data_IF_958371206932
#
_entry.id   IF_958371206932
#
_cell.length_a   1.000
_cell.length_b   1.000
_cell.length_c   1.000
_cell.angle_alpha   90.00
_cell.angle_beta   90.00
_cell.angle_gamma   90.00
#
_symmetry.space_group_name_H-M   'P 1'
#
loop_
_entity.id
_entity.type
_entity.pdbx_description
1 polymer ?
#
# COMPACT_ATOMS: atom_id res chain seq x y z
N UNK A 1 -20.77 -34.83 9.88
CA UNK A 1 -21.82 -33.67 8.58
C UNK A 1 -21.80 -32.10 9.18
N UNK A 2 -22.14 -31.75 10.30
CA UNK A 2 -21.94 -30.40 10.08
C UNK A 2 -20.82 -29.50 10.12
N UNK A 3 -19.81 -30.37 10.60
CA UNK A 3 -18.48 -29.53 10.67
C UNK A 3 -17.56 -29.65 9.24
N UNK A 4 -18.26 -30.94 8.06
CA UNK A 4 -17.58 -30.85 6.93
C UNK A 4 -18.19 -29.96 6.07
N UNK A 5 -19.85 -29.79 6.24
CA UNK A 5 -20.26 -28.98 4.95
C UNK A 5 -19.66 -27.53 5.91
N UNK A 6 -19.51 -26.73 6.95
CA UNK A 6 -19.12 -25.47 7.46
C UNK A 6 -17.84 -25.57 6.51
N UNK A 7 -16.96 -26.89 6.83
CA UNK A 7 -15.54 -26.26 6.13
C UNK A 7 -15.45 -26.26 4.63
N UNK A 8 -16.42 -26.77 3.80
CA UNK A 8 -16.65 -26.64 2.39
C UNK A 8 -17.26 -25.19 2.14
N UNK A 9 -17.98 -24.49 2.92
CA UNK A 9 -18.66 -23.29 2.96
C UNK A 9 -17.44 -22.09 3.18
N UNK A 10 -16.50 -22.51 4.24
CA UNK A 10 -15.59 -21.53 4.52
C UNK A 10 -14.67 -21.79 3.27
N UNK A 11 -14.13 -23.08 2.63
CA UNK A 11 -13.21 -22.99 1.35
C UNK A 11 -13.37 -22.36 0.12
N UNK A 12 -15.50 -22.44 0.08
CA UNK A 12 -16.20 -22.11 -1.65
C UNK A 12 -15.91 -20.43 -0.88
N UNK A 13 -16.25 -19.58 0.21
CA UNK A 13 -15.51 -18.21 0.62
C UNK A 13 -14.53 -17.75 0.07
N UNK A 14 -13.74 -18.05 0.35
CA UNK A 14 -11.66 -17.94 0.50
C UNK A 14 -11.85 -18.16 -0.92
N UNK A 15 -12.24 -19.19 -2.03
CA UNK A 15 -11.77 -19.32 -3.05
C UNK A 15 -12.38 -18.28 -3.89
N UNK A 16 -13.65 -17.75 -3.53
CA UNK A 16 -14.50 -16.58 -4.35
C UNK A 16 -14.09 -15.39 -4.22
N UNK A 17 -13.61 -15.06 -2.98
CA UNK A 17 -12.45 -14.09 -2.37
C UNK A 17 -11.43 -13.76 -3.33
N UNK A 18 -10.40 -14.93 -3.59
CA UNK A 18 -9.39 -15.01 -3.79
C UNK A 18 -9.34 -14.67 -5.28
N UNK A 19 -10.36 -15.17 -6.27
CA UNK A 19 -10.66 -14.91 -7.69
C UNK A 19 -11.23 -13.26 -7.67
N UNK A 20 -12.17 -12.93 -6.72
CA UNK A 20 -12.42 -11.30 -6.54
C UNK A 20 -10.81 -10.44 -6.65
N UNK A 21 -10.13 -10.81 -5.72
CA UNK A 21 -8.75 -10.35 -5.54
C UNK A 21 -8.07 -10.17 -6.77
N UNK A 22 -8.18 -11.56 -7.29
CA UNK A 22 -7.34 -11.57 -8.56
C UNK A 22 -7.61 -10.96 -10.04
N UNK A 23 -9.31 -10.75 -9.53
CA UNK A 23 -9.08 -9.78 -10.89
C UNK A 23 -9.08 -8.43 -10.94
N UNK A 24 -9.63 -7.89 -9.76
CA UNK A 24 -9.33 -6.38 -9.17
C UNK A 24 -7.65 -6.00 -9.42
N UNK A 25 -6.90 -7.44 -8.94
CA UNK A 25 -5.19 -6.70 -8.78
C UNK A 25 -4.79 -6.68 -10.53
N UNK A 26 -5.55 -7.54 -11.29
CA UNK A 26 -5.11 -7.65 -12.91
C UNK A 26 -5.63 -6.65 -13.20
N UNK A 27 -7.48 -5.78 -13.21
CA UNK A 27 -7.86 -4.71 -13.39
C UNK A 27 -6.49 -3.50 -13.15
N UNK A 28 -6.19 -3.32 -12.17
CA UNK A 28 -5.21 -2.11 -11.55
C UNK A 28 -4.22 -2.69 -13.00
N UNK A 29 -3.17 -3.38 -12.62
CA UNK A 29 -2.03 -3.82 -13.60
C UNK A 29 -2.28 -3.20 -14.91
N UNK A 30 -3.47 -3.88 -14.77
CA UNK A 30 -4.10 -3.41 -16.82
C UNK A 30 -4.22 -1.79 -16.83
N UNK A 31 -4.50 -1.25 -15.84
CA UNK A 31 -4.64 0.38 -16.02
C UNK A 31 -3.13 1.17 -15.55
N UNK A 32 -2.71 0.33 -15.17
CA UNK A 32 -1.25 1.10 -14.58
C UNK A 32 -0.47 0.77 -16.09
N UNK A 33 -0.15 -0.48 -16.83
CA UNK A 33 0.24 -0.27 -18.35
C UNK A 33 -0.54 0.38 -19.21
N UNK A 34 -1.66 0.35 -19.18
CA UNK A 34 -2.38 1.68 -20.19
C UNK A 34 -2.18 3.07 -19.39
N UNK A 35 -2.38 3.01 -18.24
CA UNK A 35 -1.96 5.20 -17.95
C UNK A 35 -0.70 5.53 -18.06
N UNK A 36 0.50 4.25 -17.88
CA UNK A 36 1.57 4.75 -17.35
C UNK A 36 2.08 5.88 -19.29
N UNK A 37 2.16 5.21 -20.12
CA UNK A 37 2.50 5.48 -21.03
C UNK A 37 1.80 6.97 -21.70
N UNK A 38 0.55 6.80 -21.38
CA UNK A 38 -0.26 7.84 -21.76
C UNK A 38 0.46 9.29 -21.13
N UNK A 39 0.39 9.02 -19.71
CA UNK A 39 1.07 10.09 -18.68
C UNK A 39 2.12 10.39 -19.00
N UNK A 40 3.36 9.76 -19.20
CA UNK A 40 4.82 9.86 -20.07
C UNK A 40 4.46 10.75 -20.74
N UNK A 41 3.81 10.24 -22.27
CA UNK A 41 3.50 10.89 -23.60
C UNK A 41 3.47 12.72 -23.05
N UNK A 42 1.68 12.36 -22.24
CA UNK A 42 1.21 13.64 -22.03
C UNK A 42 2.19 14.93 -21.21
N UNK A 43 3.12 14.42 -20.42
CA UNK A 43 3.90 15.38 -19.67
C UNK A 43 5.35 15.78 -20.13
N UNK A 44 5.73 14.57 -21.09
CA UNK A 44 6.26 15.43 -22.05
C UNK A 44 6.55 16.40 -23.35
N UNK A 45 5.27 15.97 -23.66
CA UNK A 45 4.90 17.41 -25.09
C UNK A 45 4.44 18.32 -24.23
N UNK A 46 4.29 18.58 -22.80
CA UNK A 46 4.48 19.64 -21.76
C UNK A 46 5.73 20.29 -21.19
N UNK A 47 6.39 19.63 -21.61
CA UNK A 47 7.80 19.85 -20.30
C UNK A 47 8.19 21.45 -20.55
N UNK A 48 8.25 21.73 -21.82
CA UNK A 48 9.12 22.66 -21.89
C UNK A 48 8.04 23.84 -21.35
N UNK A 49 6.71 24.11 -21.57
CA UNK A 49 6.04 25.05 -21.34
C UNK A 49 6.27 24.92 -19.65
N UNK A 50 5.71 23.58 -18.92
CA UNK A 50 5.51 23.94 -17.66
C UNK A 50 6.90 24.17 -16.57
N UNK A 51 8.37 24.35 -17.86
CA UNK A 51 9.46 24.84 -16.91
C UNK A 51 9.24 26.18 -16.33
N UNK A 52 8.39 26.87 -17.19
CA UNK A 52 7.88 28.13 -16.57
C UNK A 52 7.25 28.54 -15.43
N UNK A 53 6.29 27.31 -15.74
CA UNK A 53 5.25 28.20 -14.26
C UNK A 53 5.89 27.35 -12.69
N UNK A 54 5.31 28.25 -11.79
CA UNK A 54 6.27 28.32 -10.58
C UNK A 54 5.96 26.79 -10.08
N UNK A 55 5.19 25.88 -10.55
CA UNK A 55 4.59 24.69 -10.23
C UNK A 55 5.30 23.24 -10.46
N UNK A 56 6.49 23.78 -11.74
CA UNK A 56 7.01 22.62 -11.91
C UNK A 56 7.85 22.08 -11.33
N UNK A 57 8.27 22.14 -10.20
CA UNK A 57 9.25 21.59 -9.07
C UNK A 57 8.70 20.48 -8.86
N UNK A 58 7.25 20.27 -8.56
CA UNK A 58 6.49 19.53 -7.73
C UNK A 58 6.07 18.63 -8.69
N UNK A 59 5.35 19.20 -9.77
CA UNK A 59 5.11 18.25 -11.46
C UNK A 59 6.21 17.44 -11.80
N UNK A 60 7.32 18.24 -11.76
CA UNK A 60 8.68 17.50 -12.33
C UNK A 60 9.39 15.91 -10.81
N UNK A 61 9.23 16.72 -9.84
CA UNK A 61 9.30 15.43 -8.77
C UNK A 61 8.52 14.12 -8.93
N UNK A 62 7.36 14.78 -9.15
CA UNK A 62 5.90 13.47 -9.12
C UNK A 62 6.12 12.39 -10.46
N UNK A 63 6.51 13.19 -11.57
CA UNK A 63 6.90 12.47 -12.81
C UNK A 63 7.77 11.67 -13.00
N UNK A 64 9.05 12.21 -11.66
CA UNK A 64 10.36 11.31 -12.12
C UNK A 64 10.22 9.95 -10.99
N UNK A 65 9.65 10.73 -9.98
CA UNK A 65 9.17 9.64 -8.97
C UNK A 65 7.64 8.26 -9.81
N UNK A 66 7.17 8.72 -10.33
CA UNK A 66 6.03 8.09 -10.76
C UNK A 66 6.87 6.62 -11.96
N UNK A 67 7.57 7.34 -12.52
CA UNK A 67 8.37 6.65 -13.80
C UNK A 67 9.59 5.65 -13.18
N UNK A 68 10.14 5.98 -11.84
CA UNK A 68 10.66 4.93 -11.31
C UNK A 68 9.91 4.17 -10.68
N UNK A 69 8.76 4.32 -9.79
CA UNK A 69 8.10 3.26 -9.25
C UNK A 69 7.43 2.48 -10.47
N UNK A 70 6.65 2.72 -11.48
CA UNK A 70 6.24 1.94 -12.85
C UNK A 70 6.85 1.09 -12.94
N UNK A 71 8.31 1.58 -13.33
CA UNK A 71 9.53 0.40 -13.86
C UNK A 71 9.79 -0.25 -13.05
N UNK A 72 9.39 -0.26 -11.41
CA UNK A 72 9.81 -1.51 -10.23
C UNK A 72 8.46 -2.49 -10.33
N UNK A 73 7.35 -1.72 -10.79
CA UNK A 73 6.10 -2.51 -10.73
C UNK A 73 6.28 -3.79 -11.66
N UNK A 74 6.93 -3.05 -12.52
CA UNK A 74 6.78 -4.34 -13.81
C UNK A 74 7.51 -5.09 -13.78
N UNK A 75 8.72 -4.87 -13.42
CA UNK A 75 10.23 -5.72 -13.22
C UNK A 75 9.74 -6.66 -11.65
N UNK A 76 8.87 -6.30 -10.71
CA UNK A 76 8.27 -7.37 -10.11
C UNK A 76 7.27 -8.16 -10.67
N UNK A 77 6.26 -7.67 -11.41
CA UNK A 77 5.41 -8.90 -12.46
C UNK A 77 6.36 -9.96 -13.09
N UNK A 78 7.24 -9.59 -13.71
CA UNK A 78 7.73 -10.55 -14.09
C UNK A 78 8.59 -11.36 -13.25
N UNK A 79 9.38 -10.83 -12.15
CA UNK A 79 9.73 -11.79 -11.20
C UNK A 79 8.19 -13.17 -10.55
N UNK A 80 7.24 -12.62 -10.67
CA UNK A 80 5.81 -13.56 -9.93
C UNK A 80 5.76 -13.83 -11.08
N UNK A 81 5.52 -13.72 -12.34
CA UNK A 81 5.17 -14.57 -13.33
C UNK A 81 6.36 -15.92 -13.73
N UNK A 82 7.37 -15.37 -13.58
CA UNK A 82 8.46 -16.04 -13.57
C UNK A 82 8.68 -17.43 -12.16
N UNK A 83 8.05 -16.58 -10.80
CA UNK A 83 8.10 -17.87 -10.01
C UNK A 83 6.74 -18.73 -9.96
N UNK A 84 5.76 -17.95 -10.85
CA UNK A 84 4.47 -19.58 -11.24
C UNK A 84 4.69 -20.38 -12.44
N UNK A 85 5.92 -19.66 -13.15
CA UNK A 85 6.17 -20.31 -14.48
C UNK A 85 7.13 -22.03 -13.49
N UNK A 86 8.05 -21.26 -12.48
CA UNK A 86 9.19 -22.35 -12.36
C UNK A 86 8.43 -23.42 -11.03
N UNK A 87 7.62 -23.16 -10.67
CA UNK A 87 6.56 -24.20 -9.95
C UNK A 87 6.13 -24.96 -10.24
N UNK A 88 5.22 -24.50 -11.27
CA UNK A 88 4.52 -25.31 -12.47
C UNK A 88 5.38 -26.33 -12.96
N UNK A 89 6.55 -26.15 -13.17
CA UNK A 89 7.74 -27.05 -13.82
C UNK A 89 8.23 -27.84 -12.79
N UNK A 90 8.12 -27.49 -11.50
CA UNK A 90 9.12 -28.54 -10.21
C UNK A 90 8.16 -29.47 -9.72
N UNK A 91 7.06 -29.96 -10.33
CA UNK A 91 5.60 -30.88 -9.92
C UNK A 91 6.74 -32.05 -10.91
N UNK A 92 7.49 -31.84 -11.84
CA UNK A 92 8.14 -33.34 -12.37
C UNK A 92 9.77 -33.43 -12.42
N UNK A 93 10.41 -32.83 -11.76
CA UNK A 93 11.94 -33.53 -12.08
C UNK A 93 12.50 -32.80 -10.62
N UNK A 94 12.84 -33.58 -9.99
CA UNK A 94 13.82 -33.43 -8.28
C UNK A 94 14.92 -32.99 -8.31
N UNK A 95 15.55 -31.78 -9.04
CA UNK A 95 16.84 -31.43 -9.11
C UNK A 95 17.38 -29.90 -8.88
N UNK A 96 16.65 -29.79 -7.54
CA UNK A 96 16.32 -28.13 -6.56
C UNK A 96 17.19 -27.65 -5.70
N UNK A 97 18.61 -27.53 -6.32
CA UNK A 97 19.40 -26.58 -5.31
C UNK A 97 19.31 -25.36 -6.16
N UNK A 98 19.17 -24.67 -7.80
CA UNK A 98 19.60 -23.96 -8.28
C UNK A 98 18.51 -22.93 -8.51
N UNK A 99 17.01 -23.61 -8.30
CA UNK A 99 16.15 -22.91 -8.51
C UNK A 99 15.32 -22.30 -7.08
N UNK A 100 16.15 -22.82 -5.84
CA UNK A 100 15.72 -22.36 -4.46
C UNK A 100 16.82 -21.37 -4.23
N UNK A 101 17.83 -20.54 -4.63
CA UNK A 101 18.50 -19.45 -5.16
C UNK A 101 18.05 -18.53 -5.98
N UNK A 102 16.93 -18.58 -6.62
CA UNK A 102 16.90 -17.82 -7.76
C UNK A 102 15.26 -17.22 -7.44
N UNK A 103 14.60 -18.20 -6.73
CA UNK A 103 13.27 -18.13 -5.86
C UNK A 103 13.47 -17.01 -4.52
N UNK A 104 14.41 -17.25 -3.90
CA UNK A 104 15.11 -15.84 -2.71
C UNK A 104 15.30 -15.02 -3.04
N UNK A 105 16.17 -14.86 -4.19
CA UNK A 105 16.25 -13.72 -5.13
C UNK A 105 15.05 -12.71 -4.94
N UNK A 106 14.04 -13.65 -6.27
CA UNK A 106 13.02 -12.91 -6.78
C UNK A 106 11.94 -12.08 -5.51
N UNK A 107 11.85 -13.22 -4.01
CA UNK A 107 11.08 -12.41 -3.06
C UNK A 107 12.00 -11.59 -2.12
N UNK A 108 13.20 -11.51 -2.39
CA UNK A 108 14.28 -10.33 -1.75
C UNK A 108 13.54 -9.16 -2.46
N UNK A 109 13.90 -9.04 -3.77
CA UNK A 109 13.33 -7.82 -5.14
C UNK A 109 11.56 -7.73 -4.50
N UNK A 110 10.83 -8.20 -4.56
CA UNK A 110 9.54 -8.37 -3.97
C UNK A 110 9.36 -7.54 -3.15
N UNK A 111 10.18 -7.68 -1.82
CA UNK A 111 10.04 -7.06 -0.32
C UNK A 111 11.10 -6.11 -0.57
N UNK A 112 11.82 -5.20 -1.59
CA UNK A 112 12.52 -4.22 -1.58
C UNK A 112 11.31 -3.36 -2.48
N UNK A 113 10.96 -3.82 -3.39
CA UNK A 113 9.80 -2.90 -4.35
C UNK A 113 8.65 -2.54 -3.43
N UNK A 114 8.26 -3.41 -2.65
CA UNK A 114 7.30 -3.41 -1.60
C UNK A 114 7.30 -2.21 -0.41
N UNK A 115 8.39 -2.73 0.24
CA UNK A 115 9.58 -1.52 1.08
C UNK A 115 9.27 -0.30 0.50
N UNK A 116 9.36 0.07 -0.75
CA UNK A 116 9.93 1.28 -1.52
C UNK A 116 8.67 1.82 -1.89
N UNK A 117 7.42 1.10 -2.24
CA UNK A 117 6.22 1.73 -2.62
C UNK A 117 5.94 2.60 -1.28
N UNK A 118 5.64 1.27 0.46
CA UNK A 118 5.32 1.75 1.35
C UNK A 118 5.82 3.58 1.94
N UNK A 119 6.94 3.72 1.11
CA UNK A 119 7.74 5.56 0.59
C UNK A 119 7.10 6.06 -0.01
N UNK A 120 6.55 5.74 -1.16
CA UNK A 120 6.57 6.46 -2.33
C UNK A 120 5.26 6.96 -2.28
N UNK A 121 4.37 5.94 -2.01
CA UNK A 121 2.84 6.18 -2.07
C UNK A 121 2.37 7.03 -1.42
N UNK A 122 2.30 7.44 0.08
CA UNK A 122 2.52 8.64 1.10
C UNK A 122 2.75 9.90 -0.04
N UNK A 123 3.81 9.89 -0.20
CA UNK A 123 4.34 11.15 -0.47
C UNK A 123 4.08 11.60 -1.56
N UNK A 124 3.93 10.80 -2.69
CA UNK A 124 2.70 11.24 -3.63
C UNK A 124 1.84 11.50 -3.53
N UNK A 125 0.95 11.26 -2.68
CA UNK A 125 -0.88 11.60 -2.79
C UNK A 125 -0.64 12.71 -1.96
N UNK A 126 0.20 13.12 -0.71
CA UNK A 126 0.54 14.36 -0.14
C UNK A 126 0.82 15.51 -1.69
N UNK A 127 1.61 15.09 -2.19
CA UNK A 127 2.25 15.83 -2.97
C UNK A 127 1.21 16.72 -4.56
N UNK A 128 0.67 15.45 -4.32
CA UNK A 128 -0.85 15.71 -5.35
C UNK A 128 -2.01 16.53 -4.86
N UNK A 129 -1.98 16.26 -3.79
CA UNK A 129 -3.22 17.11 -2.71
C UNK A 129 -2.54 18.58 -2.90
N UNK A 130 -1.33 18.59 -2.37
CA UNK A 130 -1.15 20.20 -1.94
C UNK A 130 -0.82 21.00 -3.87
N UNK A 131 -0.15 20.19 -4.77
CA UNK A 131 -0.53 20.88 -6.02
C UNK A 131 -1.59 21.27 -5.97
N UNK A 132 -2.79 20.32 -6.05
CA UNK A 132 -4.06 21.01 -6.24
C UNK A 132 -4.72 21.82 -5.51
N UNK A 133 -4.46 21.99 -4.17
CA UNK A 133 -4.54 22.80 -3.38
C UNK A 133 -3.90 24.68 -4.07
N UNK A 134 -2.58 24.27 -4.33
CA UNK A 134 -1.87 25.58 -4.89
C UNK A 134 -2.39 25.81 -5.88
N UNK A 135 -2.91 25.05 -6.87
CA UNK A 135 -3.91 25.84 -8.39
C UNK A 135 -4.45 26.33 -7.32
N UNK A 136 -5.47 26.02 -6.94
CA UNK A 136 -6.76 26.20 -6.59
C UNK A 136 -6.43 27.82 -5.95
N UNK A 137 -5.67 27.83 -4.93
CA UNK A 137 -5.03 29.46 -4.19
C UNK A 137 -4.37 30.45 -5.14
N UNK A 138 -3.51 29.72 -6.13
CA UNK A 138 -2.93 30.56 -7.10
C UNK A 138 -4.13 30.79 -8.08
N UNK A 139 -5.66 30.31 -8.46
CA UNK A 139 -6.55 30.53 -9.38
C UNK A 139 -7.38 31.99 -8.74
N UNK A 140 -7.73 31.48 -7.58
CA UNK A 140 -9.07 32.46 -6.97
C UNK A 140 -8.15 33.51 -5.90
N UNK A 141 -7.19 33.27 -5.91
CA UNK A 141 -6.51 34.35 -4.43
C UNK A 141 -5.06 34.11 -5.47
N UNK A 142 -4.58 35.01 -6.24
CA UNK A 142 -3.39 35.85 -6.68
C UNK A 142 -2.52 36.43 -6.06
N UNK A 143 -2.68 37.32 -4.88
CA UNK A 143 -2.14 37.57 -3.90
C UNK A 143 -1.32 36.60 -3.18
N UNK A 144 -1.73 35.46 -3.46
CA UNK A 144 -1.15 33.80 -2.25
C UNK A 144 0.29 33.62 -2.77
N UNK A 145 0.25 34.09 -4.51
CA UNK A 145 1.18 33.46 -5.25
C UNK A 145 2.76 33.70 -4.14
N UNK A 146 2.68 34.16 -3.63
CA UNK A 146 4.19 34.95 -2.77
C UNK A 146 4.23 33.99 -1.39
N UNK A 147 3.24 33.34 -1.15
CA UNK A 147 3.44 32.23 -0.15
C UNK A 147 3.41 31.07 -0.05
N UNK A 148 2.90 30.23 -1.94
CA UNK A 148 2.69 29.63 -2.44
C UNK A 148 3.43 28.73 -2.54
N UNK A 149 4.35 29.62 -3.81
CA UNK A 149 5.20 28.85 -4.95
C UNK A 149 6.34 29.05 -3.82
N UNK A 150 6.98 27.62 -3.83
CA UNK A 150 8.18 27.07 -3.41
C UNK A 150 9.07 27.18 -3.51
N UNK A 151 10.17 27.88 -3.30
CA UNK A 151 11.75 28.26 -3.25
C UNK A 151 12.27 26.74 -3.16
N UNK A 152 13.19 26.77 -4.60
CA UNK A 152 14.01 25.66 -4.71
C UNK A 152 14.38 25.10 -3.41
N UNK A 153 14.91 25.67 -2.32
CA UNK A 153 15.94 25.77 -1.38
C UNK A 153 14.91 25.11 -0.07
N UNK A 154 13.50 25.50 -0.16
CA UNK A 154 12.15 25.17 0.66
C UNK A 154 11.46 23.96 0.20
N UNK A 155 11.32 23.57 -1.11
CA UNK A 155 10.85 22.59 -1.85
C UNK A 155 11.68 21.48 -1.50
N UNK A 156 12.84 21.32 -1.63
CA UNK A 156 14.33 20.36 -1.29
C UNK A 156 14.25 20.24 -0.03
N UNK A 157 14.22 20.77 0.89
CA UNK A 157 14.08 21.06 2.62
C UNK A 157 12.81 20.04 2.79
N UNK A 158 11.72 20.55 2.07
CA UNK A 158 10.23 19.88 2.60
C UNK A 158 10.34 18.00 1.64
N UNK A 159 10.97 18.10 1.03
CA UNK A 159 11.06 16.79 -0.15
C UNK A 159 11.86 15.74 1.18
N UNK A 160 12.93 16.14 1.68
CA UNK A 160 14.20 15.57 2.47
C UNK A 160 13.38 15.04 4.06
N UNK A 161 12.60 16.07 4.43
CA UNK A 161 11.31 15.72 5.92
C UNK A 161 10.87 14.80 5.40
N UNK A 162 9.97 14.97 4.30
CA UNK A 162 8.48 13.88 3.42
C UNK A 162 9.25 12.57 3.85
N UNK A 163 10.38 12.40 3.32
CA UNK A 163 11.55 11.10 2.96
C UNK A 163 11.71 10.24 4.57
N UNK A 164 12.19 11.40 5.28
CA UNK A 164 13.26 11.41 5.88
C UNK A 164 12.01 10.70 7.35
N UNK A 165 10.44 11.51 7.02
CA UNK A 165 9.95 10.93 8.36
C UNK A 165 9.23 9.64 7.87
N UNK A 166 9.06 9.58 6.63
CA UNK A 166 8.18 8.21 6.10
C UNK A 166 9.46 7.09 6.32
N UNK A 167 10.64 7.15 6.09
CA UNK A 167 11.89 5.79 6.52
C UNK A 167 12.23 5.81 7.94
N UNK A 168 12.10 7.12 8.42
CA UNK A 168 12.14 6.69 10.10
C UNK A 168 10.73 5.99 10.50
N UNK A 169 9.63 6.26 10.13
CA UNK A 169 8.60 5.56 10.55
C UNK A 169 8.48 3.95 10.28
N UNK A 170 8.68 3.44 8.77
CA UNK A 170 9.08 2.17 8.46
C UNK A 170 9.99 1.35 9.21
N UNK A 171 11.19 2.03 9.24
CA UNK A 171 12.49 1.47 10.39
C UNK A 171 12.21 0.93 11.61
N UNK A 172 10.96 2.05 12.67
CA UNK A 172 10.95 1.69 13.56
C UNK A 172 9.73 0.63 13.76
N UNK A 173 8.58 0.72 12.63
CA UNK A 173 7.89 -0.29 12.74
C UNK A 173 8.57 -1.81 12.32
N UNK A 174 9.59 -1.91 11.71
CA UNK A 174 10.32 -2.90 11.50
C UNK A 174 11.20 -3.63 12.87
N UNK A 175 11.59 -2.83 13.35
CA UNK A 175 12.95 -2.91 14.78
C UNK A 175 11.90 -3.50 15.70
N UNK A 176 10.34 -2.61 15.77
CA UNK A 176 8.96 -3.23 16.71
C UNK A 176 8.73 -5.12 16.38
N UNK A 177 8.51 -5.21 14.85
CA UNK A 177 8.30 -6.34 14.56
C UNK A 177 9.38 -7.29 15.07
N UNK A 178 10.22 -7.66 14.61
CA UNK A 178 11.62 -8.07 15.02
C UNK A 178 12.05 -8.19 16.17
N UNK A 179 11.46 -7.06 16.78
CA UNK A 179 11.48 -7.61 18.55
C UNK A 179 10.59 -8.34 19.15
N UNK A 180 8.96 -8.49 18.62
CA UNK A 180 8.42 -9.16 19.01
C UNK A 180 8.80 -10.78 17.94
N UNK A 181 9.21 -10.56 17.37
CA UNK A 181 9.09 -12.65 17.05
C UNK A 181 10.59 -12.95 17.84
N UNK A 182 11.68 -11.78 18.24
CA UNK A 182 12.72 -12.22 19.27
C UNK A 182 12.18 -12.73 20.39
N UNK A 183 11.28 -12.30 20.68
CA UNK A 183 10.41 -12.50 22.35
C UNK A 183 9.76 -13.85 22.48
N UNK A 184 8.37 -13.62 21.83
CA UNK A 184 7.74 -14.96 21.46
C UNK A 184 6.91 -15.16 20.11
N UNK A 185 6.62 -15.93 19.61
CA UNK A 185 5.65 -16.30 18.31
C UNK A 185 4.10 -15.34 18.69
N UNK A 186 3.79 -15.58 19.60
CA UNK A 186 2.14 -15.31 20.08
C UNK A 186 2.47 -13.61 20.30
N UNK A 187 3.49 -12.94 20.72
CA UNK A 187 3.70 -11.39 20.85
C UNK A 187 4.00 -10.81 19.48
N UNK A 188 4.50 -11.63 18.40
CA UNK A 188 4.36 -11.19 16.86
C UNK A 188 2.77 -11.24 16.68
N UNK A 189 2.68 -12.32 16.69
CA UNK A 189 1.14 -12.54 15.87
C UNK A 189 -0.04 -11.43 16.94
N UNK A 190 0.00 -11.32 17.88
CA UNK A 190 -0.71 -9.61 18.58
C UNK A 190 0.40 -8.56 18.12
N UNK A 191 1.34 -8.66 18.11
CA UNK A 191 1.52 -7.04 17.52
C UNK A 191 1.07 -6.96 15.67
N UNK A 192 0.95 -8.14 14.88
CA UNK A 192 0.43 -8.00 13.95
C UNK A 192 -0.81 -8.44 13.91
N UNK A 193 -1.74 -7.75 14.96
CA UNK A 193 -3.05 -8.32 14.96
C UNK A 193 -3.66 -6.50 16.22
N UNK A 194 -4.79 -5.89 14.83
CA UNK A 194 -4.43 -5.12 13.75
C UNK A 194 -4.08 -3.31 14.92
N UNK A 195 -3.55 -3.22 16.13
CA UNK A 195 -3.50 -2.07 16.27
C UNK A 195 -2.40 -1.29 15.16
N UNK A 196 -1.60 -1.71 14.77
CA UNK A 196 -0.53 -1.19 14.50
C UNK A 196 -0.07 -0.91 12.76
N UNK A 197 -1.10 -2.34 12.18
CA UNK A 197 -1.85 -2.89 10.48
C UNK A 197 -2.46 -1.61 10.32
N UNK A 198 -3.36 -1.36 11.54
CA UNK A 198 -4.93 -0.30 10.89
C UNK A 198 -4.10 1.13 11.24
N UNK A 199 -3.05 1.54 11.97
CA UNK A 199 -2.16 2.71 12.42
C UNK A 199 -1.91 2.97 10.92
N UNK A 200 -0.85 2.66 10.09
CA UNK A 200 -0.61 2.55 8.91
C UNK A 200 -1.49 2.61 7.89
N UNK A 201 -2.62 1.83 7.78
CA UNK A 201 -3.85 1.55 6.72
C UNK A 201 -4.30 2.92 7.16
N UNK A 202 -4.64 3.31 8.41
CA UNK A 202 -5.58 4.61 8.50
C UNK A 202 -4.82 5.87 8.10
N UNK A 203 -3.28 6.14 7.92
CA UNK A 203 -2.81 6.80 6.88
C UNK A 203 -2.92 6.86 5.54
N UNK A 204 -2.49 5.76 4.86
CA UNK A 204 -2.69 5.50 3.50
C UNK A 204 -4.41 5.59 3.29
N UNK A 205 -5.44 5.40 3.66
CA UNK A 205 -6.60 5.57 3.37
C UNK A 205 -7.00 7.14 3.44
N UNK A 206 -6.05 7.34 4.53
CA UNK A 206 -6.83 9.41 5.02
C UNK A 206 -5.99 9.70 3.58
N UNK A 207 -4.72 9.38 3.26
CA UNK A 207 -4.34 9.97 2.00
C UNK A 207 -4.83 10.11 0.96
N UNK A 208 -5.46 8.82 0.61
CA UNK A 208 -6.43 8.36 -0.42
C UNK A 208 -7.37 9.07 -0.51
N UNK A 209 -8.49 9.46 0.70
CA UNK A 209 -8.94 10.64 0.63
C UNK A 209 -9.12 11.67 -0.05
N UNK A 210 -7.43 11.92 0.77
CA UNK A 210 -6.99 13.61 0.84
C UNK A 210 -6.62 13.56 -0.85
N UNK A 211 -6.00 12.89 -1.46
CA UNK A 211 -6.15 12.78 -2.82
C UNK A 211 -7.34 12.93 -3.81
N UNK A 212 -8.68 12.11 -3.24
CA UNK A 212 -10.02 12.02 -3.78
C UNK A 212 -10.53 14.33 -3.46
N UNK A 213 -10.41 14.55 -2.19
CA UNK A 213 -10.73 15.63 -1.88
C UNK A 213 -10.04 16.70 -2.93
N UNK A 214 -8.74 16.39 -3.80
CA UNK A 214 -7.58 17.08 -4.63
C UNK A 214 -8.60 17.60 -5.92
N UNK A 215 -9.48 16.86 -6.10
CA UNK A 215 -10.52 16.38 -7.56
C UNK A 215 -11.61 18.23 -7.15
N UNK A 216 -11.81 18.49 -6.09
CA UNK A 216 -12.87 19.22 -5.92
C UNK A 216 -12.38 20.54 -6.07
N UNK A 217 -11.21 20.88 -5.71
CA UNK A 217 -10.24 21.97 -6.06
C UNK A 217 -9.81 22.00 -7.76
N UNK A 218 -9.66 21.05 -8.22
CA UNK A 218 -9.98 21.07 -9.90
C UNK A 218 -11.12 21.36 -10.72
N UNK A 219 -12.04 20.95 -9.97
CA UNK A 219 -14.13 21.09 -10.17
C UNK A 219 -13.90 22.59 -10.36
N UNK A 220 -13.61 23.03 -8.81
CA UNK A 220 -13.89 23.93 -8.51
C UNK A 220 -13.18 25.41 -9.74
N UNK A 221 -11.66 25.06 -9.79
CA UNK A 221 -10.99 25.88 -10.95
C UNK A 221 -11.31 25.62 -12.39
N UNK A 222 -12.34 24.48 -12.96
CA UNK A 222 -13.16 24.05 -14.28
C UNK A 222 -14.42 25.00 -14.19
N UNK A 223 -15.20 24.87 -12.95
CA UNK A 223 -16.48 25.50 -13.20
C UNK A 223 -16.26 26.91 -13.59
N UNK A 224 -15.07 27.79 -12.93
CA UNK A 224 -14.82 28.88 -12.89
C UNK A 224 -14.49 29.63 -14.27
N UNK A 225 -13.47 28.84 -14.56
CA UNK A 225 -12.90 28.58 -15.80
C UNK A 225 -14.06 28.89 -17.09
N UNK A 226 -15.18 27.82 -16.81
CA UNK A 226 -16.09 27.36 -17.90
C UNK A 226 -16.77 28.65 -17.96
N UNK A 227 -17.13 29.66 -16.66
CA UNK A 227 -17.79 30.49 -16.68
C UNK A 227 -17.40 31.87 -17.75
N UNK A 228 -16.13 31.99 -16.71
CA UNK A 228 -15.47 32.60 -17.80
C UNK A 228 -14.99 32.37 -19.45
N UNK A 229 -15.14 31.29 -19.97
CA UNK A 229 -14.55 30.99 -21.20
C UNK A 229 -16.12 31.12 -22.03
N UNK A 230 -17.07 31.02 -21.05
CA UNK A 230 -18.55 31.09 -21.84
C UNK A 230 -18.54 32.45 -22.92
N UNK A 231 -17.86 33.42 -21.89
CA UNK A 231 -18.09 35.09 -22.25
C UNK A 231 -16.48 35.39 -23.38
N UNK A 232 -15.88 34.15 -23.92
CA UNK A 232 -14.21 34.92 -24.34
C UNK A 232 -14.02 33.44 -25.40
N UNK A 233 -15.18 33.53 -26.54
CA UNK A 233 -15.21 32.11 -27.30
C UNK A 233 -14.18 32.76 -28.38
N UNK A 234 -12.88 32.69 -28.11
CA UNK A 234 -12.00 32.01 -29.62
C UNK A 234 -10.63 31.94 -28.87
N UNK A 235 -10.03 32.60 -27.80
CA UNK A 235 -8.79 33.15 -27.75
C UNK A 235 -8.12 31.92 -27.21
N UNK A 236 -8.80 31.00 -26.16
CA UNK A 236 -8.17 29.95 -25.24
C UNK A 236 -8.26 28.55 -25.58
N UNK A 237 -7.79 27.85 -26.85
CA UNK A 237 -7.89 26.65 -27.45
C UNK A 237 -6.78 25.53 -26.74
N UNK A 238 -5.56 26.18 -26.24
CA UNK A 238 -4.46 25.45 -25.78
C UNK A 238 -3.91 25.57 -24.29
N UNK A 239 -4.60 25.17 -23.32
CA UNK A 239 -3.77 25.12 -22.20
C UNK A 239 -3.36 23.65 -21.42
N UNK A 240 -2.79 23.76 -20.38
CA UNK A 240 -1.97 22.65 -20.12
C UNK A 240 -3.10 22.59 -18.88
N UNK A 241 -3.52 23.36 -18.37
CA UNK A 241 -4.96 23.30 -17.28
C UNK A 241 -5.53 21.99 -17.32
N UNK A 242 -6.44 21.85 -18.86
CA UNK A 242 -6.75 20.84 -19.39
C UNK A 242 -6.11 19.41 -18.91
N UNK A 243 -5.14 19.38 -19.22
CA UNK A 243 -4.24 17.80 -19.18
C UNK A 243 -3.71 17.51 -17.44
N UNK A 244 -4.08 18.49 -16.74
CA UNK A 244 -3.80 17.85 -15.63
C UNK A 244 -4.98 17.93 -14.67
N UNK A 245 -6.50 18.06 -15.33
CA UNK A 245 -7.51 17.75 -15.01
C UNK A 245 -7.85 15.96 -15.34
N UNK A 246 -7.66 15.61 -16.71
CA UNK A 246 -7.55 14.50 -17.32
C UNK A 246 -7.05 13.77 -16.41
N UNK A 247 -5.50 13.98 -16.54
CA UNK A 247 -4.35 13.63 -15.35
C UNK A 247 -5.44 12.70 -13.91
N UNK A 248 -5.59 14.13 -13.12
CA UNK A 248 -6.63 13.69 -12.01
C UNK A 248 -7.57 12.73 -11.93
N UNK A 249 -8.45 13.52 -13.03
CA UNK A 249 -9.89 12.54 -13.16
C UNK A 249 -9.29 10.59 -13.39
N UNK A 250 -8.27 11.06 -13.84
CA UNK A 250 -7.55 9.30 -14.05
C UNK A 250 -7.13 8.84 -12.71
N UNK A 251 -6.11 9.37 -12.22
CA UNK A 251 -5.64 9.03 -10.84
C UNK A 251 -7.04 8.75 -9.82
N UNK A 252 -8.47 9.79 -9.78
CA UNK A 252 -9.83 9.46 -8.91
C UNK A 252 -9.87 8.39 -9.51
N UNK A 253 -9.80 7.68 -10.76
CA UNK A 253 -10.58 6.44 -10.84
C UNK A 253 -9.48 5.16 -10.44
N UNK A 254 -8.51 5.26 -10.64
CA UNK A 254 -7.58 4.45 -10.43
C UNK A 254 -7.55 4.18 -8.42
N UNK A 255 -7.63 5.47 -7.92
CA UNK A 255 -7.89 5.55 -6.33
C UNK A 255 -9.30 4.55 -5.74
N UNK A 256 -10.39 5.14 -6.45
CA UNK A 256 -11.84 4.44 -6.27
C UNK A 256 -11.63 2.66 -6.66
N UNK A 257 -10.76 2.63 -7.36
CA UNK A 257 -10.38 0.87 -7.85
C UNK A 257 -9.71 0.29 -6.63
N UNK A 258 -8.13 1.26 -6.05
CA UNK A 258 -7.36 0.88 -5.50
C UNK A 258 -8.05 1.26 -3.87
N UNK A 259 -9.21 1.38 -3.14
CA UNK A 259 -9.73 1.58 -1.66
C UNK A 259 -10.18 0.37 -1.12
N UNK A 260 -11.15 -0.17 -2.05
CA UNK A 260 -11.77 -1.30 -1.67
C UNK A 260 -11.09 -2.29 -2.16
N UNK A 261 -10.14 -2.45 -2.57
CA UNK A 261 -8.68 -3.29 -3.02
C UNK A 261 -8.00 -3.18 -1.43
N UNK A 262 -7.54 -1.86 -0.65
CA UNK A 262 -7.22 -2.04 0.56
C UNK A 262 -7.81 -2.66 1.46
N UNK A 263 -8.98 -2.05 1.40
CA UNK A 263 -10.29 -2.32 2.87
C UNK A 263 -10.75 -3.97 2.83
N UNK A 264 -10.54 -4.68 1.94
CA UNK A 264 -10.64 -6.15 1.62
C UNK A 264 -9.45 -6.55 2.01
N UNK A 265 -8.44 -6.29 1.65
CA UNK A 265 -7.23 -6.74 2.20
C UNK A 265 -6.77 -6.81 3.58
N UNK A 266 -7.05 -5.91 4.34
CA UNK A 266 -6.99 -5.20 5.84
C UNK A 266 -8.00 -6.26 6.53
N UNK A 267 -9.59 -6.68 6.14
CA UNK A 267 -10.27 -7.35 6.38
C UNK A 267 -9.72 -8.88 6.29
N UNK A 268 -9.40 -9.14 5.19
CA UNK A 268 -8.19 -10.95 5.31
C UNK A 268 -7.33 -11.19 5.96
N UNK A 269 -6.45 -9.94 6.08
CA UNK A 269 -5.65 -9.98 6.98
C UNK A 269 -6.58 -10.39 8.45
N UNK A 270 -7.18 -9.17 8.88
CA UNK A 270 -7.87 -9.72 10.24
C UNK A 270 -8.41 -11.07 10.36
N UNK A 271 -9.12 -11.78 9.47
CA UNK A 271 -9.64 -12.82 9.29
C UNK A 271 -8.56 -14.45 9.11
N UNK A 272 -7.49 -13.79 8.92
CA UNK A 272 -6.62 -14.98 9.14
C UNK A 272 -5.30 -14.99 10.18
N UNK A 273 -5.03 -13.82 10.64
CA UNK A 273 -4.86 -13.79 12.21
C UNK A 273 -5.56 -14.20 13.38
N UNK A 274 -6.89 -13.64 12.97
CA UNK A 274 -8.09 -14.28 14.03
C UNK A 274 -7.71 -16.02 14.01
N UNK A 275 -7.85 -16.50 12.74
CA UNK A 275 -7.64 -17.88 12.81
C UNK A 275 -6.60 -18.72 13.07
N UNK A 276 -5.13 -17.94 13.25
CA UNK A 276 -4.25 -18.66 13.74
C UNK A 276 -3.81 -17.98 15.37
N UNK A 277 -4.53 -17.29 16.01
CA UNK A 277 -4.25 -16.75 17.07
C UNK A 277 -5.00 -18.13 17.77
N UNK A 278 -6.71 -17.88 17.38
CA UNK A 278 -7.59 -19.01 17.84
C UNK A 278 -6.97 -20.75 17.79
N UNK A 279 -6.09 -20.98 16.92
CA UNK A 279 -5.71 -22.67 16.68
C UNK A 279 -4.27 -22.14 17.35
N UNK A 280 -3.36 -21.56 18.05
CA UNK A 280 -2.55 -21.62 19.04
C UNK A 280 -3.07 -21.40 20.15
N UNK A 281 -4.14 -21.24 20.59
CA UNK A 281 -4.20 -21.06 21.94
C UNK A 281 -5.09 -22.33 22.54
N UNK A 282 -5.45 -22.76 21.07
CA UNK A 282 -6.35 -24.66 20.97
C UNK A 282 -5.53 -25.45 21.58
N UNK A 283 -4.06 -25.69 20.85
CA UNK A 283 -2.76 -26.46 20.99
C UNK A 283 -2.21 -25.92 22.49
N UNK A 284 -2.19 -24.80 23.13
CA UNK A 284 -1.89 -24.83 24.84
C UNK A 284 -2.50 -25.30 25.51
N UNK A 285 -4.22 -25.23 25.81
CA UNK A 285 -4.84 -25.28 26.23
C UNK A 285 -4.58 -27.19 26.07
N UNK A 286 -4.28 -28.12 25.10
CA UNK A 286 -4.36 -29.12 24.91
C UNK A 286 -2.71 -29.99 25.63
N UNK A 287 -1.94 -28.37 25.91
CA UNK A 287 -0.55 -29.01 26.30
C UNK A 287 -0.96 -29.42 27.82
N UNK A 288 -1.64 -28.04 28.69
CA UNK A 288 -2.07 -28.32 29.83
C UNK A 288 -2.67 -29.47 30.58
N UNK A 289 -3.52 -30.14 29.83
CA UNK A 289 -4.19 -30.97 30.02
C UNK A 289 -3.53 -33.12 30.57
N UNK A 290 -1.95 -32.29 29.92
CA UNK A 290 -1.10 -34.00 30.48
C UNK A 290 -0.01 -34.21 31.67
N UNK A 291 -0.29 -33.01 32.47
CA UNK A 291 0.38 -32.59 33.56
C UNK A 291 -0.47 -33.34 34.83
N UNK A 292 -0.69 -34.56 35.02
CA UNK A 292 -1.21 -35.42 36.29
C UNK A 292 -0.41 -34.91 37.35
N UNK A 293 -1.32 -34.46 38.40
CA UNK A 293 0.05 -34.08 39.58
C UNK A 293 0.48 -35.34 40.20
N UNK A 294 1.84 -35.49 40.18
CA UNK A 294 2.11 -36.46 41.41
C UNK A 294 2.30 -35.83 42.42
N UNK A 295 0.91 -36.06 43.52
CA UNK A 295 1.26 -35.50 44.70
C UNK A 295 1.81 -36.44 45.16
N UNK A 296 3.15 -36.62 45.89
CA UNK A 296 3.29 -36.35 47.04
C UNK A 296 2.60 -37.30 48.70
N UNK A 297 2.80 -38.23 48.14
CA UNK A 297 2.50 -39.22 49.24
C UNK A 297 3.69 -40.04 49.89
N UNK A 298 4.86 -39.88 50.15
CA UNK A 298 5.87 -40.34 50.88
C UNK A 298 5.65 -39.93 52.25
N UNK A 299 5.37 -38.74 52.80
CA UNK A 299 5.92 -38.41 53.85
C UNK A 299 4.80 -38.21 55.15
N UNK A 300 3.75 -39.15 55.78
CA UNK A 300 3.17 -39.26 56.80
C UNK A 300 2.42 -40.62 56.83
N UNK A 301 3.12 -41.79 57.15
CA UNK A 301 2.34 -42.77 58.18
C UNK A 301 4.06 -43.61 58.64
N UNK A 302 4.58 -43.03 59.37
CA UNK A 302 5.22 -44.07 60.71
C UNK A 302 5.15 -43.86 61.71
N UNK A 303 4.13 -43.31 62.55
CA UNK A 303 3.88 -43.46 63.90
C UNK A 303 2.70 -44.11 64.08
N UNK A 304 2.17 -45.43 64.26
CA UNK A 304 1.17 -45.90 65.29
C UNK A 304 0.99 -47.65 65.02
N UNK A 305 2.20 -48.36 65.56
CA UNK A 305 1.57 -49.64 66.18
C UNK A 305 1.34 -50.78 65.14
N UNK A 306 2.64 -52.03 65.23
CA UNK A 306 2.27 -53.33 65.89
C UNK A 306 3.55 -53.46 66.66
N UNK A 307 3.89 -53.60 68.18
CA UNK A 307 4.49 -54.26 69.22
C UNK A 307 6.09 -54.55 68.51
#
# INVERSE_FOLDING_TARGET
MNQELGLIEKRFLVGSLLLYHGILILIYILSTIIIFPLFIHFTRINREKDREVPIYRITNHLYQITVFSQSLILLSAVSIIWIILSHSKDEYNNEDKFDGMILLIALILLAIVYQFNQIIVPIQNLLIFLLAFQRFLLYFYPTSEKYIVPSEKSFKILIRWLYSISICGNIIYTIFLIGCLATNKAMFLKACNPVWPNLNSAIYITLDFLVMFSSIFYICILISVRKITSLASSVMKNRPEKVIIYQTLVLIVVKLLSIPLTLVFCKLLEDLTLSDVLTANSDKNKGEIFEEPKEILEDFELEQLFD
#
